data_IF_698670694719
#
_entry.id   IF_698670694719
#
_cell.length_a   1.000
_cell.length_b   1.000
_cell.length_c   1.000
_cell.angle_alpha   90.00
_cell.angle_beta   90.00
_cell.angle_gamma   90.00
#
_symmetry.space_group_name_H-M   'P 1'
#
loop_
_entity.id
_entity.type
_entity.pdbx_description
1 polymer ?
#
# COMPACT_ATOMS: atom_id res chain seq x y z
N UNK A 1 21.00 11.96 -27.86
CA UNK A 1 20.86 11.06 -29.53
C UNK A 1 19.99 10.38 -29.51
N UNK A 2 18.69 10.35 -30.35
CA UNK A 2 18.05 9.41 -30.87
C UNK A 2 16.90 8.62 -30.29
N UNK A 3 16.51 9.50 -29.23
CA UNK A 3 15.24 9.22 -28.57
C UNK A 3 13.91 9.18 -29.58
N UNK A 4 13.97 9.22 -30.48
CA UNK A 4 12.57 9.61 -31.64
C UNK A 4 11.44 9.18 -31.04
N UNK A 5 11.69 7.82 -30.67
CA UNK A 5 10.29 6.98 -30.06
C UNK A 5 9.83 7.37 -29.10
N UNK A 6 10.50 7.45 -28.20
CA UNK A 6 10.45 8.37 -27.03
C UNK A 6 9.64 9.42 -26.74
N UNK A 7 10.38 10.45 -27.55
CA UNK A 7 9.63 11.51 -27.96
C UNK A 7 8.38 11.89 -28.32
N UNK A 8 8.36 10.97 -29.45
CA UNK A 8 7.14 11.49 -30.32
C UNK A 8 6.07 10.59 -29.37
N UNK A 9 6.16 9.36 -29.07
CA UNK A 9 4.84 8.62 -27.44
C UNK A 9 4.82 9.61 -26.52
N UNK A 10 5.58 10.53 -25.78
CA UNK A 10 5.53 11.44 -24.93
C UNK A 10 4.68 12.81 -25.17
N UNK A 11 5.01 13.38 -26.75
CA UNK A 11 4.30 14.26 -27.30
C UNK A 11 2.90 13.82 -27.48
N UNK A 12 2.44 12.97 -27.86
CA UNK A 12 1.10 11.98 -28.44
C UNK A 12 0.40 12.66 -27.51
N UNK A 13 1.13 11.18 -26.60
CA UNK A 13 0.29 11.33 -24.77
C UNK A 13 0.53 12.56 -24.71
N UNK A 14 0.96 13.55 -24.58
CA UNK A 14 0.91 14.56 -23.35
C UNK A 14 -0.24 15.66 -24.37
N UNK A 15 -0.34 15.81 -26.05
CA UNK A 15 -0.88 16.21 -26.11
C UNK A 15 -2.54 15.71 -25.89
N UNK A 16 -2.99 14.85 -26.16
CA UNK A 16 -4.57 14.08 -25.92
C UNK A 16 -4.38 14.16 -24.13
N UNK A 17 -3.51 13.82 -23.37
CA UNK A 17 -4.08 14.54 -21.96
C UNK A 17 -4.64 15.79 -21.95
N UNK A 18 -3.76 16.68 -22.30
CA UNK A 18 -4.36 18.71 -22.84
C UNK A 18 -5.58 18.56 -23.53
N UNK A 19 -5.78 17.75 -24.46
CA UNK A 19 -7.19 17.81 -24.96
C UNK A 19 -8.08 17.24 -24.06
N UNK A 20 -7.91 16.40 -23.29
CA UNK A 20 -8.32 15.70 -22.35
C UNK A 20 -9.13 16.58 -20.91
N UNK A 21 -8.35 17.27 -20.44
CA UNK A 21 -8.40 18.34 -19.98
C UNK A 21 -8.78 19.55 -19.90
N UNK A 22 -8.79 20.02 -21.28
CA UNK A 22 -9.82 21.08 -21.96
C UNK A 22 -11.02 20.90 -21.95
N UNK A 23 -11.51 19.50 -22.56
CA UNK A 23 -12.77 18.81 -23.21
C UNK A 23 -13.59 18.47 -21.97
N UNK A 24 -12.80 18.19 -21.16
CA UNK A 24 -13.49 17.47 -19.58
C UNK A 24 -13.05 17.72 -18.51
N UNK A 25 -11.90 18.71 -18.33
CA UNK A 25 -11.40 18.98 -16.77
C UNK A 25 -10.80 17.82 -15.93
N UNK A 26 -10.24 16.95 -16.78
CA UNK A 26 -9.88 15.66 -16.39
C UNK A 26 -9.39 14.68 -17.76
N UNK A 27 -7.89 13.99 -16.84
CA UNK A 27 -7.28 12.88 -17.73
C UNK A 27 -6.64 12.02 -17.16
N UNK A 28 -6.78 10.80 -18.22
CA UNK A 28 -6.23 9.59 -16.73
C UNK A 28 -4.79 10.01 -16.65
N UNK A 29 -4.50 9.56 -15.39
CA UNK A 29 -3.00 9.72 -14.89
C UNK A 29 -2.77 11.49 -14.39
N UNK A 30 -3.69 11.72 -14.07
CA UNK A 30 -3.49 13.44 -14.06
C UNK A 30 -2.52 14.23 -12.74
N UNK A 31 -2.56 13.34 -11.68
CA UNK A 31 -1.75 12.86 -10.46
C UNK A 31 -0.13 13.16 -11.28
N UNK A 32 0.44 12.28 -12.41
CA UNK A 32 1.65 12.78 -13.21
C UNK A 32 1.73 14.43 -13.13
N UNK A 33 1.07 15.21 -13.33
CA UNK A 33 0.60 16.56 -13.39
C UNK A 33 1.04 17.35 -11.89
N UNK A 34 0.57 16.68 -11.09
CA UNK A 34 0.71 17.13 -9.43
C UNK A 34 1.42 18.16 -9.45
N UNK A 35 2.60 18.09 -10.30
CA UNK A 35 3.99 18.97 -9.59
C UNK A 35 3.54 20.44 -10.07
N UNK A 36 2.89 20.37 -11.38
CA UNK A 36 3.12 21.68 -12.38
C UNK A 36 1.40 22.23 -11.70
N UNK A 37 0.63 21.59 -11.65
CA UNK A 37 -0.38 22.08 -11.14
C UNK A 37 -0.75 22.40 -9.64
N UNK A 38 -0.15 22.07 -8.39
CA UNK A 38 0.54 22.72 -7.49
C UNK A 38 2.05 23.61 -7.22
N UNK A 39 2.28 23.85 -8.39
CA UNK A 39 3.74 24.98 -8.58
C UNK A 39 4.81 24.58 -7.48
N UNK A 40 5.23 23.44 -7.50
CA UNK A 40 5.98 22.80 -6.94
C UNK A 40 7.44 22.58 -7.30
N UNK A 41 7.97 23.29 -6.66
CA UNK A 41 9.50 22.43 -7.40
C UNK A 41 10.08 21.34 -7.57
N UNK A 42 10.87 20.82 -8.57
CA UNK A 42 11.31 19.40 -8.88
C UNK A 42 11.98 18.77 -7.93
N UNK A 43 11.41 17.68 -7.69
CA UNK A 43 11.92 16.64 -7.19
C UNK A 43 11.16 16.58 -5.22
N UNK A 44 10.37 17.87 -5.16
CA UNK A 44 9.73 17.85 -3.67
C UNK A 44 8.58 17.26 -3.95
N UNK A 45 8.26 16.71 -2.84
CA UNK A 45 7.05 15.67 -2.72
C UNK A 45 5.45 16.33 -2.63
N UNK A 46 4.63 15.86 -3.12
CA UNK A 46 3.35 15.99 -3.12
C UNK A 46 2.71 15.92 -1.15
N UNK A 47 1.92 16.96 -1.00
CA UNK A 47 1.21 16.94 0.29
C UNK A 47 0.59 15.96 0.24
N UNK A 48 0.22 15.21 2.04
CA UNK A 48 -0.28 14.48 1.96
C UNK A 48 -1.05 14.76 3.25
N UNK A 49 -1.91 13.84 3.92
CA UNK A 49 -2.85 14.04 4.66
C UNK A 49 -1.95 15.01 6.19
N UNK A 50 -1.52 14.19 6.24
CA UNK A 50 -0.24 14.77 7.73
C UNK A 50 0.40 16.15 7.22
N UNK A 51 0.36 16.74 6.45
CA UNK A 51 0.64 17.81 6.35
C UNK A 51 -0.80 18.87 6.70
N UNK A 52 -1.72 18.43 6.61
CA UNK A 52 -3.19 18.93 6.66
C UNK A 52 -3.09 19.17 8.53
N UNK A 53 -2.41 18.61 9.16
CA UNK A 53 -2.67 18.21 11.17
C UNK A 53 -2.06 19.12 11.54
N UNK A 54 -2.44 20.18 13.00
CA UNK A 54 -1.38 21.21 13.32
C UNK A 54 -0.33 20.32 14.02
N UNK A 55 0.75 21.57 13.97
CA UNK A 55 2.18 20.68 14.50
C UNK A 55 1.96 19.82 15.65
N UNK A 56 1.13 19.74 16.82
CA UNK A 56 1.01 19.24 17.89
C UNK A 56 -0.12 18.33 17.69
N UNK A 57 0.47 17.27 17.35
CA UNK A 57 -0.82 15.96 17.08
C UNK A 57 -0.22 14.98 17.66
N UNK A 58 -0.99 13.42 17.77
CA UNK A 58 -0.50 12.38 18.56
C UNK A 58 -0.85 11.04 17.24
N UNK A 59 -0.11 10.83 16.93
CA UNK A 59 0.25 9.88 15.84
C UNK A 59 0.01 8.57 16.70
N UNK A 60 -1.52 7.45 15.98
CA UNK A 60 -1.23 5.91 17.12
C UNK A 60 -0.86 5.67 15.71
N UNK A 61 0.33 4.50 15.39
CA UNK A 61 0.40 3.19 14.48
C UNK A 61 0.18 2.02 15.07
N UNK A 62 -0.54 1.60 14.35
CA UNK A 62 -1.20 -0.08 14.53
C UNK A 62 -0.52 -0.68 13.53
N UNK A 63 -0.67 -1.87 14.15
CA UNK A 63 0.18 -3.08 13.37
C UNK A 63 1.46 -2.35 13.00
N UNK A 64 2.71 -2.07 13.95
CA UNK A 64 3.58 -0.50 13.73
C UNK A 64 4.81 -2.04 12.87
N UNK A 65 4.69 -2.76 13.39
CA UNK A 65 5.81 -4.35 13.09
C UNK A 65 5.45 -4.30 11.48
N UNK A 66 4.49 -4.10 10.49
CA UNK A 66 3.90 -4.08 9.36
C UNK A 66 3.94 -2.83 8.85
N UNK A 67 3.36 -1.81 9.57
CA UNK A 67 3.57 -0.52 8.80
C UNK A 67 4.79 0.08 8.59
N UNK A 68 5.33 0.34 9.72
CA UNK A 68 6.99 1.05 9.00
C UNK A 68 8.19 -0.06 8.43
N UNK A 69 8.18 -0.86 8.05
CA UNK A 69 8.52 -1.42 6.67
C UNK A 69 7.83 -1.22 5.94
N UNK A 70 6.71 -1.03 5.08
CA UNK A 70 5.58 -1.02 4.30
C UNK A 70 6.08 0.48 3.81
N UNK A 71 5.92 1.44 5.00
CA UNK A 71 6.72 2.73 4.35
C UNK A 71 7.66 3.04 4.03
N UNK A 72 8.79 2.30 4.75
CA UNK A 72 10.20 2.23 4.15
C UNK A 72 10.09 1.55 2.51
N UNK A 73 9.47 1.00 2.78
CA UNK A 73 9.63 0.55 0.84
C UNK A 73 8.92 1.30 0.09
N UNK A 74 7.84 2.08 0.27
CA UNK A 74 6.76 2.59 -0.70
C UNK A 74 7.62 3.31 -1.70
N UNK A 75 8.46 4.22 -1.52
CA UNK A 75 9.25 5.04 -1.93
C UNK A 75 9.84 4.27 -3.22
N UNK A 76 10.54 3.54 -2.73
CA UNK A 76 11.54 2.81 -3.53
C UNK A 76 11.12 2.16 -4.86
N UNK A 77 10.04 1.61 -4.19
CA UNK A 77 8.81 0.51 -5.44
C UNK A 77 8.57 1.43 -6.33
N UNK A 78 7.64 2.54 -6.17
CA UNK A 78 7.11 3.67 -7.28
C UNK A 78 8.49 4.06 -7.77
N UNK A 79 9.36 4.92 -7.68
CA UNK A 79 10.27 5.38 -8.32
C UNK A 79 11.23 3.98 -9.04
N UNK A 80 11.42 3.16 -8.87
CA UNK A 80 11.85 1.65 -9.62
C UNK A 80 11.02 1.87 -11.02
N UNK A 81 9.36 1.59 -10.44
CA UNK A 81 8.64 1.53 -11.95
C UNK A 81 8.76 2.88 -12.45
N UNK A 82 8.37 4.04 -12.10
CA UNK A 82 8.27 5.22 -12.86
C UNK A 82 9.26 5.42 -13.97
N UNK A 83 10.62 5.22 -13.56
CA UNK A 83 11.66 5.23 -13.86
C UNK A 83 11.83 4.99 -15.09
N UNK A 84 11.08 3.38 -15.61
CA UNK A 84 11.25 2.78 -16.59
C UNK A 84 10.20 3.13 -17.78
N UNK A 85 9.32 3.89 -17.08
CA UNK A 85 8.00 4.75 -18.14
C UNK A 85 8.89 5.99 -18.48
N UNK A 86 9.69 6.46 -17.83
CA UNK A 86 10.06 7.90 -18.11
C UNK A 86 10.78 7.80 -18.95
N UNK A 87 11.86 6.54 -18.84
CA UNK A 87 13.05 6.27 -19.81
C UNK A 87 12.33 5.95 -21.03
N UNK A 88 11.45 5.38 -21.13
CA UNK A 88 10.75 4.88 -22.37
C UNK A 88 9.30 5.70 -23.17
N UNK A 89 9.48 7.25 -22.52
CA UNK A 89 8.64 7.80 -23.01
C UNK A 89 7.38 8.11 -23.02
N UNK A 90 6.70 6.90 -21.71
CA UNK A 90 5.22 6.64 -21.68
C UNK A 90 4.76 7.89 -20.71
N UNK A 91 5.92 8.98 -19.75
CA UNK A 91 5.36 8.83 -18.65
C UNK A 91 6.48 10.59 -18.78
N UNK A 92 6.20 12.29 -18.34
CA UNK A 92 6.96 13.17 -18.17
C UNK A 92 7.77 12.78 -17.18
N UNK A 93 9.10 13.68 -16.85
CA UNK A 93 9.84 13.40 -15.97
C UNK A 93 9.46 13.92 -14.55
N UNK A 94 8.15 14.58 -14.71
CA UNK A 94 7.46 15.08 -13.62
C UNK A 94 6.67 14.03 -12.79
N UNK A 95 6.54 13.16 -13.63
CA UNK A 95 5.21 12.05 -13.02
C UNK A 95 6.66 11.03 -11.48
N UNK A 96 7.98 11.40 -11.81
CA UNK A 96 8.98 11.14 -10.55
C UNK A 96 8.23 11.88 -9.23
N UNK A 97 7.73 12.90 -9.60
CA UNK A 97 7.59 13.92 -8.11
C UNK A 97 5.96 13.95 -7.57
N UNK A 98 5.19 12.88 -8.25
CA UNK A 98 4.10 11.89 -7.98
C UNK A 98 4.60 11.34 -7.04
N UNK A 99 4.52 11.08 -6.08
CA UNK A 99 5.62 9.41 -4.98
C UNK A 99 4.97 9.47 -3.75
N UNK A 100 5.35 8.30 -3.21
CA UNK A 100 5.42 8.25 -1.30
C UNK A 100 6.50 9.31 -0.95
N UNK A 101 5.98 9.76 0.15
CA UNK A 101 6.98 10.22 1.22
C UNK A 101 8.55 9.19 1.19
N UNK A 102 9.06 9.67 1.12
CA UNK A 102 10.67 8.93 1.67
C UNK A 102 10.38 8.59 3.35
N UNK A 103 10.90 7.61 3.99
CA UNK A 103 10.82 7.35 5.90
C UNK A 103 11.24 8.33 6.62
N UNK A 104 12.12 9.30 5.61
CA UNK A 104 12.86 10.36 6.68
C UNK A 104 11.85 11.55 6.54
N UNK A 105 11.22 11.56 5.25
CA UNK A 105 10.11 12.28 5.29
C UNK A 105 8.91 12.32 6.20
N UNK A 106 8.69 11.17 6.49
CA UNK A 106 7.61 11.22 7.22
C UNK A 106 7.90 10.90 8.46
N UNK A 107 9.11 10.39 8.96
CA UNK A 107 9.56 10.71 10.80
C UNK A 107 9.75 11.90 10.89
N UNK A 108 10.31 12.52 10.14
CA UNK A 108 10.02 14.54 10.29
C UNK A 108 8.95 14.92 10.51
N UNK A 109 8.26 14.78 9.96
CA UNK A 109 6.64 15.06 10.28
C UNK A 109 5.91 14.24 11.74
N UNK A 110 6.64 13.21 12.44
CA UNK A 110 5.84 12.96 13.58
C UNK A 110 6.43 13.83 14.43
N UNK A 111 5.28 14.13 15.68
CA UNK A 111 5.30 14.94 16.84
C UNK A 111 5.40 13.99 18.08
N UNK A 112 4.90 13.55 17.90
CA UNK A 112 4.40 12.42 18.82
C UNK A 112 4.06 10.94 18.71
N UNK A 113 4.21 9.87 18.97
CA UNK A 113 4.03 8.60 18.50
C UNK A 113 3.49 7.44 19.39
N UNK A 114 2.43 6.52 19.42
CA UNK A 114 2.24 5.30 19.86
C UNK A 114 2.35 4.57 19.15
N UNK A 115 3.18 3.56 19.18
CA UNK A 115 3.60 2.09 18.28
C UNK A 115 2.66 1.30 18.89
N UNK A 116 1.53 0.88 18.10
CA UNK A 116 0.64 -0.38 18.64
C UNK A 116 1.09 -1.69 17.59
N UNK A 117 1.36 -2.52 18.28
CA UNK A 117 1.43 -4.32 17.91
C UNK A 117 1.83 -5.12 18.74
N UNK A 118 1.00 -6.65 18.45
CA UNK A 118 1.50 -7.58 19.47
C UNK A 118 2.44 -8.02 19.49
N UNK A 119 3.75 -8.07 18.19
CA UNK A 119 4.81 -8.32 18.03
C UNK A 119 5.85 -7.53 17.31
N UNK A 120 5.85 -6.49 18.46
CA UNK A 120 6.88 -5.20 17.80
C UNK A 120 8.11 -5.71 17.64
N UNK A 121 8.85 -4.70 16.72
CA UNK A 121 10.32 -5.03 16.28
C UNK A 121 10.98 -3.84 16.74
N UNK A 122 12.28 -4.33 16.71
CA UNK A 122 13.64 -3.68 16.38
C UNK A 122 13.34 -1.98 16.55
N UNK A 123 12.90 -1.76 15.85
CA UNK A 123 13.07 -0.32 15.37
C UNK A 123 12.05 0.22 16.69
N UNK A 124 10.55 0.01 17.19
CA UNK A 124 9.92 0.74 17.19
C UNK A 124 10.08 0.39 19.16
N UNK A 125 10.96 -0.80 19.79
CA UNK A 125 11.61 -0.66 20.52
C UNK A 125 12.50 -0.04 20.49
N UNK A 126 13.32 0.73 20.25
CA UNK A 126 14.47 1.39 19.74
C UNK A 126 13.98 2.54 19.93
N UNK A 127 12.70 3.12 19.19
CA UNK A 127 12.61 4.27 18.69
C UNK A 127 12.01 5.14 20.18
N UNK A 128 10.92 3.56 21.26
CA UNK A 128 10.50 3.86 22.28
C UNK A 128 11.14 4.10 23.22
N UNK A 129 13.05 3.86 23.56
CA UNK A 129 14.03 3.69 24.36
C UNK A 129 13.68 2.35 25.45
N UNK A 130 13.52 1.81 24.76
CA UNK A 130 12.92 0.36 25.51
C UNK A 130 11.66 0.33 26.30
N UNK A 131 10.73 1.38 26.48
CA UNK A 131 9.61 1.91 27.18
C UNK A 131 7.99 1.21 26.18
N UNK A 132 7.77 -0.06 26.86
CA UNK A 132 6.77 -0.92 26.70
C UNK A 132 5.96 -0.99 27.70
N UNK A 133 4.41 -0.83 27.22
CA UNK A 133 3.22 -0.99 28.13
C UNK A 133 2.69 -1.99 27.62
N UNK A 134 2.50 -3.32 27.99
CA UNK A 134 1.71 -4.34 28.03
C UNK A 134 0.43 -4.67 28.41
N UNK A 135 -0.49 -4.90 27.55
CA UNK A 135 -1.94 -5.01 27.97
C UNK A 135 -2.64 -7.05 27.38
N UNK A 136 -2.18 -7.45 28.28
CA UNK A 136 -1.98 -8.84 28.17
C UNK A 136 -3.63 -9.50 28.64
N UNK A 137 -3.96 -8.53 28.92
CA UNK A 137 -5.81 -9.01 29.24
C UNK A 137 -6.74 -8.44 27.81
N UNK A 138 -7.14 -9.69 27.56
CA UNK A 138 -8.95 -9.72 26.91
C UNK A 138 -9.97 -9.94 27.63
N UNK A 139 -10.34 -8.56 27.46
CA UNK A 139 -11.73 -8.04 28.43
C UNK A 139 -12.66 -9.04 27.34
N UNK A 140 -12.92 -9.27 26.50
CA UNK A 140 -14.00 -9.57 25.57
C UNK A 140 -14.05 -11.03 25.88
N UNK A 141 -13.54 -12.42 26.99
CA UNK A 141 -13.60 -13.35 27.27
C UNK A 141 -13.65 -14.53 26.17
N UNK A 142 -13.16 -14.02 25.09
CA UNK A 142 -13.40 -14.58 23.83
C UNK A 142 -12.03 -15.71 23.94
N UNK A 143 -11.92 -16.75 23.60
CA UNK A 143 -10.76 -17.67 23.68
C UNK A 143 -10.21 -17.30 22.14
N UNK A 144 -9.17 -17.67 21.72
CA UNK A 144 -8.25 -17.67 20.37
C UNK A 144 -9.18 -18.62 19.68
N UNK A 145 -9.61 -18.94 18.44
CA UNK A 145 -9.81 -20.29 17.65
C UNK A 145 -8.85 -21.37 17.65
N UNK A 146 -9.43 -22.53 17.96
CA UNK A 146 -8.11 -23.58 17.94
C UNK A 146 -7.63 -23.49 16.41
N UNK A 147 -6.57 -23.96 16.28
CA UNK A 147 -5.76 -23.87 15.07
C UNK A 147 -5.65 -25.70 14.80
N UNK A 148 -5.70 -26.14 13.28
CA UNK A 148 -5.00 -27.40 12.85
C UNK A 148 -4.44 -27.28 12.19
N UNK A 149 -3.33 -27.61 12.12
CA UNK A 149 -2.10 -27.79 10.59
C UNK A 149 -2.46 -29.21 9.99
N UNK A 150 -2.71 -29.06 8.94
CA UNK A 150 -3.24 -30.21 7.70
C UNK A 150 -2.13 -30.28 6.49
N UNK A 151 -1.59 -32.17 5.91
CA UNK A 151 -0.68 -31.71 5.14
C UNK A 151 -1.53 -31.18 4.24
N UNK A 152 -0.34 -31.00 2.70
CA UNK A 152 -0.46 -30.02 1.50
C UNK A 152 -1.23 -31.36 0.66
N UNK A 153 -1.11 -31.96 0.82
CA UNK A 153 -1.75 -33.20 -0.08
C UNK A 153 -2.93 -33.03 -0.04
N UNK A 154 -3.45 -33.20 -1.14
CA UNK A 154 -5.52 -33.24 -1.28
C UNK A 154 -6.05 -32.08 -0.22
N UNK A 155 -5.06 -31.07 -0.78
CA UNK A 155 -5.81 -30.11 0.40
C UNK A 155 -7.17 -29.07 -0.11
N UNK A 156 -7.50 -29.31 -1.45
CA UNK A 156 -8.42 -28.87 -1.96
C UNK A 156 -9.67 -30.00 -1.89
N UNK A 157 -9.59 -31.02 -2.03
CA UNK A 157 -10.76 -32.14 -1.04
C UNK A 157 -10.77 -31.90 0.13
N UNK A 158 -10.03 -31.92 0.58
CA UNK A 158 -10.36 -31.36 2.43
C UNK A 158 -10.68 -30.53 2.53
N UNK A 159 -10.72 -29.48 1.71
CA UNK A 159 -11.21 -28.30 2.08
C UNK A 159 -12.67 -27.97 1.70
N UNK A 160 -12.76 -29.08 0.60
CA UNK A 160 -14.26 -28.98 0.13
C UNK A 160 -15.21 -29.92 1.48
N UNK A 161 -14.73 -31.24 1.85
CA UNK A 161 -15.26 -31.41 2.64
C UNK A 161 -15.85 -30.81 3.77
N UNK A 162 -14.58 -29.85 4.39
CA UNK A 162 -14.88 -28.83 5.65
C UNK A 162 -15.79 -27.55 5.34
N UNK A 163 -15.85 -26.97 3.97
CA UNK A 163 -16.90 -26.23 3.35
C UNK A 163 -18.28 -27.09 3.88
N UNK A 164 -18.54 -28.23 2.98
CA UNK A 164 -19.82 -28.91 2.79
C UNK A 164 -20.33 -28.89 4.61
N UNK A 165 -19.20 -29.99 5.27
CA UNK A 165 -19.64 -29.69 6.63
C UNK A 165 -20.55 -29.26 7.34
N UNK A 166 -19.63 -27.20 7.35
CA UNK A 166 -20.20 -26.08 7.82
C UNK A 166 -21.14 -25.54 6.89
N UNK A 167 -21.42 -25.64 5.53
CA UNK A 167 -22.75 -25.45 4.98
C UNK A 167 -23.62 -26.09 5.88
N UNK A 168 -23.55 -27.47 5.85
CA UNK A 168 -25.00 -28.36 6.12
C UNK A 168 -25.22 -27.80 7.91
N UNK A 169 -24.27 -27.29 8.79
CA UNK A 169 -24.53 -26.52 9.86
C UNK A 169 -25.31 -25.28 9.60
N UNK A 170 -25.32 -24.77 8.36
CA UNK A 170 -25.74 -23.31 8.39
C UNK A 170 -24.21 -22.14 8.55
N UNK A 171 -22.96 -22.52 8.71
CA UNK A 171 -21.97 -21.92 9.23
C UNK A 171 -20.98 -21.37 8.02
N UNK A 172 -20.31 -20.51 8.03
CA UNK A 172 -19.58 -19.77 7.14
C UNK A 172 -18.37 -19.51 7.16
N UNK A 173 -17.83 -20.23 5.95
CA UNK A 173 -16.08 -20.55 5.93
C UNK A 173 -15.49 -19.33 4.95
N UNK A 174 -14.56 -18.67 5.55
CA UNK A 174 -13.53 -18.28 4.78
C UNK A 174 -12.40 -18.81 4.77
N UNK A 175 -11.94 -18.79 3.26
CA UNK A 175 -11.22 -19.02 2.79
C UNK A 175 -10.24 -18.19 2.39
N UNK A 176 -8.55 -18.39 2.58
CA UNK A 176 -7.49 -17.02 2.45
C UNK A 176 -6.40 -17.44 1.44
N UNK A 177 -5.84 -17.21 0.64
CA UNK A 177 -4.86 -17.71 -0.51
C UNK A 177 -4.02 -16.94 -0.84
N UNK A 178 -2.80 -17.93 -0.96
CA UNK A 178 -1.27 -16.64 -0.83
C UNK A 178 -1.97 -15.35 -2.06
N UNK A 179 -2.21 -15.71 -3.15
CA UNK A 179 -2.74 -14.38 -4.22
C UNK A 179 -3.96 -14.14 -4.86
N UNK A 180 -4.25 -13.44 -5.42
CA UNK A 180 -5.21 -12.92 -5.70
C UNK A 180 -5.84 -13.61 -7.20
N UNK A 181 -4.64 -13.97 -7.99
CA UNK A 181 -4.84 -15.30 -8.92
C UNK A 181 -5.63 -16.54 -8.18
N UNK A 182 -4.82 -17.25 -7.50
CA UNK A 182 -5.28 -18.84 -7.03
C UNK A 182 -7.05 -18.04 -5.93
N UNK A 183 -7.37 -17.30 -5.18
CA UNK A 183 -8.31 -16.83 -5.12
C UNK A 183 -9.50 -16.91 -5.96
N UNK A 184 -9.07 -16.07 -7.30
CA UNK A 184 -9.73 -16.22 -8.16
C UNK A 184 -10.28 -17.43 -8.69
N UNK A 185 -9.38 -18.09 -8.98
CA UNK A 185 -9.42 -19.65 -9.49
C UNK A 185 -10.14 -20.66 -8.59
N UNK A 186 -10.12 -20.26 -7.22
CA UNK A 186 -10.43 -21.00 -5.94
C UNK A 186 -12.13 -20.56 -5.84
N UNK A 187 -12.44 -19.66 -5.97
CA UNK A 187 -13.97 -19.03 -6.32
C UNK A 187 -14.69 -19.97 -7.35
N UNK A 188 -14.21 -19.55 -8.60
CA UNK A 188 -14.70 -20.07 -10.08
C UNK A 188 -14.77 -21.47 -9.69
N UNK A 189 -13.68 -22.38 -8.83
CA UNK A 189 -14.07 -23.84 -8.66
C UNK A 189 -15.13 -24.22 -7.60
N UNK A 190 -15.59 -23.38 -6.83
CA UNK A 190 -16.64 -23.06 -5.46
C UNK A 190 -17.86 -23.03 -5.91
N UNK A 191 -18.13 -22.60 -7.18
CA UNK A 191 -19.51 -21.74 -7.52
C UNK A 191 -19.76 -23.04 -8.37
#
# INVERSE_FOLDING_TARGET
VGMFIEAQRLLERTEFDLEMMRELGYCSGIENYSRYLSYRDAGSRPYCLLDYFPEDYLMVLDESHVTIPQIRGMSGGDKSRKMVLVEHGFRLPSAMDNRPQKFEEFDSMINQVIYVSATPADFELEAAGGVVVEQIVRPTGLLDPEVEVRPLINQVDDLLEEIDERTKRGERTLVTTLTKRMAEEMARYLA
#
